data_IF_170356084548
#
_entry.id   IF_170356084548
#
_cell.length_a   1.000
_cell.length_b   1.000
_cell.length_c   1.000
_cell.angle_alpha   90.00
_cell.angle_beta   90.00
_cell.angle_gamma   90.00
#
_symmetry.space_group_name_H-M   'P 1'
#
loop_
_entity.id
_entity.type
_entity.pdbx_description
1 polymer ?
#
# COMPACT_ATOMS: atom_id res chain seq x y z
N UNK A 1 -43.75 24.93 9.24
CA UNK A 1 -43.73 24.40 7.66
C UNK A 1 -41.83 24.44 7.62
N UNK A 2 -40.65 25.16 8.41
CA UNK A 2 -39.45 25.35 8.09
C UNK A 2 -38.67 24.71 9.27
N UNK A 3 -38.99 23.66 10.35
CA UNK A 3 -38.42 23.10 11.31
C UNK A 3 -38.45 21.30 11.21
N UNK A 4 -39.18 21.11 9.98
CA UNK A 4 -39.06 19.52 9.93
C UNK A 4 -37.88 19.77 8.74
N UNK A 5 -37.48 20.27 7.61
CA UNK A 5 -36.55 20.33 6.57
C UNK A 5 -35.21 20.24 7.28
N UNK A 6 -35.06 20.62 8.50
CA UNK A 6 -33.45 20.23 9.04
C UNK A 6 -33.77 18.93 9.87
N UNK A 7 -34.79 18.22 10.28
CA UNK A 7 -34.41 16.62 10.52
C UNK A 7 -34.07 15.30 9.59
N UNK A 8 -34.36 15.94 8.13
CA UNK A 8 -34.63 15.53 7.09
C UNK A 8 -33.57 15.05 6.87
N UNK A 9 -32.83 16.16 6.79
CA UNK A 9 -31.05 15.36 6.51
C UNK A 9 -30.27 14.96 6.97
N UNK A 10 -30.45 14.79 8.01
CA UNK A 10 -29.33 14.10 9.06
C UNK A 10 -30.03 12.43 8.96
N UNK A 11 -31.10 11.92 8.09
CA UNK A 11 -31.42 10.30 8.39
C UNK A 11 -31.18 10.12 6.29
N UNK A 12 -31.14 11.42 5.61
CA UNK A 12 -31.04 10.75 4.39
C UNK A 12 -29.58 10.54 4.05
N UNK A 13 -28.50 11.10 4.90
CA UNK A 13 -27.50 11.19 4.56
C UNK A 13 -27.09 9.59 5.27
N UNK A 14 -27.31 9.14 6.12
CA UNK A 14 -26.80 7.37 6.13
C UNK A 14 -27.33 6.57 5.80
N UNK A 15 -28.33 6.75 4.60
CA UNK A 15 -28.65 5.53 4.01
C UNK A 15 -27.92 4.91 2.40
N UNK A 16 -27.12 5.96 2.18
CA UNK A 16 -26.02 6.08 0.92
C UNK A 16 -24.38 5.98 1.65
N UNK A 17 -24.06 5.45 2.63
CA UNK A 17 -22.88 4.60 2.87
C UNK A 17 -22.64 3.67 2.49
N UNK A 18 -22.75 2.89 1.55
CA UNK A 18 -22.95 1.86 0.69
C UNK A 18 -21.49 1.00 1.26
N UNK A 19 -21.72 -0.44 1.81
CA UNK A 19 -20.80 -1.06 2.58
C UNK A 19 -19.63 -1.11 1.46
N UNK A 20 -18.39 -0.96 1.25
CA UNK A 20 -17.43 -1.02 1.34
C UNK A 20 -16.71 -2.46 1.19
N UNK A 21 -17.43 -3.75 0.79
CA UNK A 21 -16.84 -4.88 0.81
C UNK A 21 -14.85 -5.01 0.48
N UNK A 22 -14.19 -4.83 1.62
CA UNK A 22 -13.22 -4.96 1.65
C UNK A 22 -12.75 -6.27 1.26
N UNK A 23 -12.32 -7.11 0.34
CA UNK A 23 -11.56 -8.41 -0.46
C UNK A 23 -10.64 -8.29 -0.06
N UNK A 24 -10.37 -9.17 1.07
CA UNK A 24 -9.23 -9.67 1.15
C UNK A 24 -8.45 -10.54 0.56
N UNK A 25 -8.80 -10.87 -0.65
CA UNK A 25 -7.83 -11.43 -1.53
C UNK A 25 -6.41 -11.64 -1.68
N UNK A 26 -6.13 -12.94 -1.81
CA UNK A 26 -4.30 -12.65 -2.03
C UNK A 26 -3.80 -11.32 -2.32
N UNK A 27 -3.14 -10.81 -1.59
CA UNK A 27 -2.49 -9.53 -2.75
C UNK A 27 -1.18 -9.94 -3.71
N UNK A 28 -1.26 -9.57 -4.68
CA UNK A 28 0.29 -9.36 -5.03
C UNK A 28 1.64 -8.80 -4.51
N UNK A 29 2.88 -9.59 -4.60
CA UNK A 29 3.50 -9.62 -4.03
C UNK A 29 4.66 -9.71 -4.90
N UNK A 30 6.42 -8.49 -4.83
CA UNK A 30 6.58 -9.17 -5.47
C UNK A 30 8.40 -8.81 -4.87
N UNK A 31 8.94 -9.83 -5.05
CA UNK A 31 10.59 -9.59 -4.44
C UNK A 31 11.56 -8.46 -5.12
N UNK A 32 11.87 -7.93 -3.85
CA UNK A 32 13.04 -6.78 -4.18
C UNK A 32 14.37 -6.46 -3.91
N UNK A 33 15.64 -6.20 -4.20
CA UNK A 33 16.84 -6.49 -3.18
C UNK A 33 17.04 -5.06 -2.04
N UNK A 34 16.82 -5.13 -0.79
CA UNK A 34 16.26 -3.92 -0.10
C UNK A 34 17.86 -3.27 0.59
N UNK A 35 17.87 -1.95 0.41
CA UNK A 35 18.84 -1.40 1.15
C UNK A 35 18.56 -0.81 2.23
N UNK A 36 18.59 -1.01 3.48
CA UNK A 36 18.48 -0.59 4.25
C UNK A 36 18.58 1.14 4.84
N UNK A 37 18.23 1.77 4.81
CA UNK A 37 18.26 3.37 5.46
C UNK A 37 19.18 3.25 6.66
N UNK A 38 20.69 3.76 6.20
CA UNK A 38 21.99 3.98 7.55
C UNK A 38 21.87 2.76 7.84
N UNK A 39 22.13 1.41 7.22
CA UNK A 39 23.01 0.37 7.08
C UNK A 39 22.73 -0.77 5.49
N UNK A 40 23.56 0.12 4.81
CA UNK A 40 23.68 -0.05 2.93
C UNK A 40 24.11 -1.54 3.15
N UNK A 41 25.25 -1.87 4.34
CA UNK A 41 26.41 -3.12 4.14
C UNK A 41 25.15 -4.41 4.21
N UNK A 42 23.96 -4.27 5.06
CA UNK A 42 22.85 -5.31 5.13
C UNK A 42 21.74 -5.04 3.96
N UNK A 43 22.16 -5.30 2.65
CA UNK A 43 21.21 -5.55 1.58
C UNK A 43 21.19 -6.99 1.47
N UNK A 44 19.49 -6.97 1.39
CA UNK A 44 19.00 -8.47 1.41
C UNK A 44 17.58 -8.74 0.72
N UNK A 45 17.71 -9.94 -0.01
CA UNK A 45 16.46 -9.53 -0.42
C UNK A 45 14.71 -9.99 0.19
N UNK A 46 14.28 -9.39 -0.24
CA UNK A 46 12.12 -9.41 0.82
C UNK A 46 11.13 -9.21 -0.59
N UNK A 47 10.16 -10.00 0.28
CA UNK A 47 9.05 -10.20 -1.11
C UNK A 47 8.25 -9.35 -0.33
N UNK A 48 7.53 -7.71 -0.46
CA UNK A 48 7.05 -6.68 -0.36
C UNK A 48 6.01 -6.93 -0.92
N UNK A 49 4.53 -6.62 -0.30
CA UNK A 49 3.56 -6.11 -0.92
C UNK A 49 3.78 -5.07 -1.91
N UNK A 50 2.65 -5.24 -3.29
CA UNK A 50 3.39 -4.68 -4.86
C UNK A 50 2.88 -2.79 -4.08
N UNK A 51 1.73 -2.43 -3.39
CA UNK A 51 1.04 -1.64 -2.54
C UNK A 51 2.79 -0.51 -1.99
N UNK A 52 3.56 -1.49 -1.83
CA UNK A 52 4.77 -0.96 -0.99
C UNK A 52 5.90 -0.56 -1.49
N UNK A 53 5.97 -1.25 -3.20
CA UNK A 53 7.26 -0.77 -4.11
C UNK A 53 7.36 0.42 -4.37
N UNK A 54 6.72 1.50 -4.33
CA UNK A 54 6.65 3.15 -4.50
C UNK A 54 7.66 3.79 -3.80
N UNK A 55 7.62 3.30 -1.95
CA UNK A 55 8.05 3.48 -1.42
C UNK A 55 9.53 3.49 -0.97
N UNK A 56 9.69 1.54 -1.48
CA UNK A 56 10.82 1.40 -1.71
C UNK A 56 11.69 1.39 -2.43
N UNK A 57 11.31 2.21 -3.94
CA UNK A 57 11.79 2.60 -4.55
C UNK A 57 12.96 3.62 -4.67
N UNK A 58 11.34 4.36 -3.72
CA UNK A 58 11.89 6.07 -3.31
C UNK A 58 13.42 5.56 -2.18
N UNK A 59 13.55 4.49 -1.56
CA UNK A 59 14.45 4.64 -0.77
C UNK A 59 16.00 3.93 -1.47
N UNK A 60 15.97 3.86 -2.58
CA UNK A 60 16.57 2.87 -3.17
C UNK A 60 16.90 1.48 -3.27
N UNK A 61 15.93 0.82 -3.23
CA UNK A 61 15.65 -0.31 -3.34
C UNK A 61 15.29 -0.72 -4.72
N UNK A 62 15.77 -2.02 -5.43
CA UNK A 62 15.78 -2.50 -6.72
C UNK A 62 14.53 -3.79 -6.66
N UNK A 63 13.90 -3.72 -7.76
CA UNK A 63 12.93 -5.03 -8.27
C UNK A 63 14.19 -6.13 -8.61
N UNK A 64 14.03 -7.36 -8.34
CA UNK A 64 14.27 -8.43 -7.87
C UNK A 64 15.31 -9.44 -6.74
N UNK A 65 15.60 -9.85 -7.10
CA UNK A 65 17.06 -10.39 -6.04
C UNK A 65 18.62 -9.73 -6.10
N UNK A 66 18.61 -9.72 -4.48
CA UNK A 66 19.95 -9.04 -4.60
C UNK A 66 21.25 -9.57 -5.81
N UNK A 67 21.58 -8.79 -6.34
CA UNK A 67 22.98 -8.68 -7.42
C UNK A 67 24.00 -9.20 -6.33
N UNK A 68 24.42 -10.23 -5.94
CA UNK A 68 25.88 -10.71 -5.46
C UNK A 68 26.56 -11.08 -6.67
N UNK A 69 25.72 -11.57 -7.43
CA UNK A 69 26.72 -12.06 -8.82
C UNK A 69 26.83 -11.17 -10.04
N UNK A 70 25.97 -9.85 -10.20
CA UNK A 70 25.80 -9.95 -11.86
C UNK A 70 26.84 -8.72 -11.67
N UNK A 71 28.16 -9.25 -12.38
CA UNK A 71 29.00 -8.99 -13.11
C UNK A 71 29.26 -8.43 -14.41
N UNK A 72 28.91 -7.06 -14.70
CA UNK A 72 28.95 -6.67 -16.10
C UNK A 72 30.25 -6.63 -16.20
#
# INVERSE_FOLDING_TARGET
MKKTVLLIACVFGLFLFGNASVNNGPKPKITICHVPPGNPANTHAITISENALPAHLAHGDSIGECCNDCDG
#
